data_IF_763722872253
#
_entry.id   IF_763722872253
#
_cell.length_a   1.000
_cell.length_b   1.000
_cell.length_c   1.000
_cell.angle_alpha   90.00
_cell.angle_beta   90.00
_cell.angle_gamma   90.00
#
_symmetry.space_group_name_H-M   'P 1'
#
loop_
_entity.id
_entity.type
_entity.pdbx_description
1 polymer ?
#
# COMPACT_ATOMS: atom_id res chain seq x y z
N UNK A 1 -7.93 -24.42 22.03
CA UNK A 1 -8.43 -23.96 21.07
C UNK A 1 -7.54 -22.57 20.54
N UNK A 2 -7.51 -22.69 18.89
CA UNK A 2 -6.85 -21.88 18.27
C UNK A 2 -6.91 -19.99 17.81
N UNK A 3 -5.56 -19.37 18.66
CA UNK A 3 -5.68 -17.87 18.32
C UNK A 3 -5.34 -17.32 16.90
N UNK A 4 -5.46 -18.21 15.78
CA UNK A 4 -5.21 -17.86 14.29
C UNK A 4 -6.53 -17.19 13.67
N UNK A 5 -7.39 -17.45 14.31
CA UNK A 5 -8.34 -16.73 13.38
C UNK A 5 -9.04 -15.19 13.87
N UNK A 6 -8.19 -14.41 13.71
CA UNK A 6 -8.35 -13.03 14.10
C UNK A 6 -7.66 -12.27 12.88
N UNK A 7 -7.14 -13.07 12.48
CA UNK A 7 -7.21 -12.14 10.53
C UNK A 7 -8.55 -12.10 9.65
N UNK A 8 -9.15 -11.63 9.86
CA UNK A 8 -10.49 -11.46 9.40
C UNK A 8 -10.06 -10.60 8.10
N UNK A 9 -10.67 -11.03 6.74
CA UNK A 9 -9.66 -11.04 5.34
C UNK A 9 -9.48 -10.08 4.79
N UNK A 10 -8.79 -9.96 3.73
CA UNK A 10 -8.07 -9.62 3.05
C UNK A 10 -8.83 -7.95 3.10
N UNK A 11 -9.89 -7.63 3.38
CA UNK A 11 -10.56 -6.57 3.25
C UNK A 11 -10.47 -5.65 4.31
N UNK A 12 -11.12 -6.40 5.83
CA UNK A 12 -10.62 -5.80 7.07
C UNK A 12 -8.91 -5.72 7.55
N UNK A 13 -8.64 -6.54 6.80
CA UNK A 13 -7.26 -6.25 7.03
C UNK A 13 -6.53 -4.95 6.28
N UNK A 14 -7.12 -4.44 5.37
CA UNK A 14 -7.13 -3.21 4.50
C UNK A 14 -7.21 -2.06 5.51
N UNK A 15 -8.72 -2.08 5.57
CA UNK A 15 -9.51 -1.37 6.27
C UNK A 15 -9.04 -0.69 7.51
N UNK A 16 -7.90 -1.94 8.69
CA UNK A 16 -7.38 -1.78 10.06
C UNK A 16 -6.52 -0.60 9.29
N UNK A 17 -5.84 -0.97 8.14
CA UNK A 17 -4.64 -0.67 8.12
C UNK A 17 -4.51 1.14 7.49
N UNK A 18 -5.10 1.49 6.63
CA UNK A 18 -5.77 2.65 6.31
C UNK A 18 -6.01 3.28 7.38
N UNK A 19 -6.97 3.05 8.55
CA UNK A 19 -7.14 3.68 9.47
C UNK A 19 -5.90 3.68 10.43
N UNK A 20 -5.06 2.98 10.58
CA UNK A 20 -3.45 3.27 11.19
C UNK A 20 -2.92 4.51 10.99
N UNK A 21 -2.81 4.40 9.30
CA UNK A 21 -2.07 5.39 8.41
C UNK A 21 -2.52 6.52 8.85
N UNK A 22 -4.10 6.92 8.58
CA UNK A 22 -4.56 8.33 8.74
C UNK A 22 -4.50 9.11 10.16
N UNK A 23 -4.58 8.02 11.22
CA UNK A 23 -4.27 8.14 12.51
C UNK A 23 -2.88 8.39 12.71
N UNK A 24 -1.50 8.54 12.13
CA UNK A 24 -0.53 8.75 12.50
C UNK A 24 -0.15 9.80 11.40
N UNK A 25 -0.30 10.09 10.73
CA UNK A 25 0.03 10.75 9.85
C UNK A 25 -0.80 11.92 9.78
N UNK A 26 -0.67 13.10 10.58
CA UNK A 26 -1.33 13.85 10.41
C UNK A 26 -1.83 15.02 8.98
N UNK A 27 -1.07 15.03 8.34
CA UNK A 27 -1.01 15.22 6.51
C UNK A 27 -1.84 14.71 5.57
N UNK A 28 -2.49 13.75 6.52
CA UNK A 28 -3.40 12.51 5.71
C UNK A 28 -4.68 12.50 5.72
N UNK A 29 -5.73 12.71 4.92
CA UNK A 29 -7.03 12.72 5.28
C UNK A 29 -8.16 11.59 4.51
N UNK A 30 -8.53 10.87 5.36
CA UNK A 30 -9.62 9.46 4.62
C UNK A 30 -10.31 10.38 3.68
N UNK A 31 -10.57 9.72 2.48
CA UNK A 31 -11.31 9.71 1.28
C UNK A 31 -12.07 8.49 1.38
N UNK A 32 -13.83 9.10 1.39
CA UNK A 32 -14.53 7.83 1.42
C UNK A 32 -15.00 7.70 0.22
N UNK A 33 -15.48 6.03 -0.29
CA UNK A 33 -15.59 5.73 -1.18
C UNK A 33 -16.76 6.17 -2.83
N UNK A 34 -17.72 6.81 -1.42
CA UNK A 34 -18.55 7.62 -2.49
C UNK A 34 -18.04 8.99 -3.25
N UNK A 35 -17.30 9.31 -2.67
CA UNK A 35 -16.14 10.68 -2.78
C UNK A 35 -15.37 10.38 -4.19
N UNK A 36 -14.04 9.43 -3.82
CA UNK A 36 -13.68 9.15 -4.75
C UNK A 36 -13.38 7.28 -4.37
N UNK A 37 -13.57 6.40 -5.30
CA UNK A 37 -13.33 5.18 -5.69
C UNK A 37 -11.78 4.62 -5.87
N UNK A 38 -10.76 5.45 -5.63
CA UNK A 38 -9.59 5.01 -6.70
C UNK A 38 -8.43 5.52 -5.58
N UNK A 39 -8.60 6.02 -4.42
CA UNK A 39 -7.15 6.80 -3.93
C UNK A 39 -8.03 6.73 -2.25
N UNK A 40 -7.68 6.71 -1.10
CA UNK A 40 -8.20 5.97 0.15
C UNK A 40 -7.75 7.45 1.10
N UNK A 41 -6.99 8.41 1.03
CA UNK A 41 -6.68 9.51 1.46
C UNK A 41 -5.75 10.52 0.29
N UNK A 42 -6.12 12.02 1.24
CA UNK A 42 -5.29 13.30 0.40
C UNK A 42 -4.60 13.71 1.57
N UNK A 43 -3.54 14.28 0.82
CA UNK A 43 -2.45 15.14 1.92
C UNK A 43 -3.84 16.39 1.93
N UNK A 44 -3.44 16.98 3.16
CA UNK A 44 -4.11 18.35 3.92
C UNK A 44 -3.37 19.18 3.67
N UNK A 45 -1.85 18.69 4.45
CA UNK A 45 -0.84 20.04 4.22
C UNK A 45 0.63 19.25 3.67
N UNK A 46 1.48 20.59 3.49
CA UNK A 46 2.82 19.41 3.13
C UNK A 46 3.14 18.38 3.56
N UNK A 47 2.91 17.06 3.15
CA UNK A 47 4.09 16.04 3.50
C UNK A 47 5.06 15.65 3.47
N UNK A 48 6.29 15.64 4.19
CA UNK A 48 7.56 15.74 4.10
C UNK A 48 8.04 14.28 4.48
N UNK A 49 9.05 13.46 3.78
CA UNK A 49 9.57 12.19 4.22
C UNK A 49 10.12 12.38 5.46
N UNK A 50 10.15 11.33 6.37
CA UNK A 50 11.05 11.13 7.45
C UNK A 50 11.22 9.72 7.71
N UNK A 51 12.22 8.71 8.52
CA UNK A 51 12.71 7.52 8.12
C UNK A 51 11.91 6.42 8.70
N UNK A 52 10.32 7.14 9.25
CA UNK A 52 9.30 6.01 9.00
C UNK A 52 8.07 5.54 7.91
N UNK A 53 8.92 6.60 7.27
CA UNK A 53 7.66 7.20 5.84
C UNK A 53 8.88 8.11 4.80
N UNK A 54 9.53 7.11 4.13
CA UNK A 54 10.88 7.65 3.35
C UNK A 54 10.16 7.31 2.01
N UNK A 55 10.09 8.94 1.09
CA UNK A 55 9.64 8.82 -0.20
C UNK A 55 10.71 8.49 -1.50
N UNK A 56 9.99 7.86 -2.86
CA UNK A 56 10.94 7.50 -3.64
C UNK A 56 10.34 8.24 -4.70
N UNK A 57 11.37 8.80 -5.97
CA UNK A 57 11.26 9.65 -6.83
C UNK A 57 10.31 10.85 -6.68
N UNK A 58 9.71 10.98 -5.72
CA UNK A 58 9.45 12.42 -4.95
C UNK A 58 10.39 13.37 -3.87
N UNK A 59 10.08 14.39 -3.38
CA UNK A 59 10.77 15.01 -2.25
C UNK A 59 9.59 15.59 -1.01
N UNK A 60 8.67 16.22 -1.47
CA UNK A 60 7.36 16.60 -0.81
C UNK A 60 6.32 15.99 -1.64
N UNK A 61 5.23 16.24 -0.81
CA UNK A 61 3.88 15.96 -1.76
C UNK A 61 2.90 17.44 -0.92
N UNK A 62 2.72 18.48 -2.16
CA UNK A 62 2.11 19.24 -1.43
C UNK A 62 0.45 19.13 -1.06
N UNK A 63 -0.44 19.69 -0.78
CA UNK A 63 -1.85 20.06 -0.15
C UNK A 63 -2.72 19.10 -1.52
N UNK A 64 -3.87 18.45 -1.24
CA UNK A 64 -4.62 17.73 -1.84
C UNK A 64 -4.39 17.21 -3.26
N UNK A 65 -2.77 16.31 -2.58
CA UNK A 65 -2.40 14.99 -3.53
C UNK A 65 -3.56 13.88 -3.13
N UNK A 66 -4.10 13.38 -3.92
CA UNK A 66 -4.26 12.02 -3.66
C UNK A 66 -3.53 10.80 -3.56
N UNK A 67 -3.85 9.82 -2.91
CA UNK A 67 -2.90 8.74 -2.30
C UNK A 67 -3.32 7.44 -2.29
N UNK A 68 -3.44 6.47 -2.71
CA UNK A 68 -3.54 5.19 -2.37
C UNK A 68 -2.73 4.32 -1.92
N UNK A 69 -3.56 3.47 -0.69
CA UNK A 69 -2.84 2.82 0.17
C UNK A 69 -2.70 1.36 0.05
N UNK A 70 -1.31 0.73 -0.03
CA UNK A 70 -1.72 -0.31 -0.44
C UNK A 70 -0.85 -1.60 0.13
N UNK A 71 -1.68 -2.44 1.63
CA UNK A 71 -0.94 -3.34 1.91
C UNK A 71 -0.32 -4.43 1.58
N UNK A 72 0.62 -5.17 2.13
CA UNK A 72 0.72 -6.44 1.62
C UNK A 72 1.70 -7.16 2.60
N UNK A 73 1.57 -8.71 3.11
CA UNK A 73 2.11 -9.35 4.39
C UNK A 73 4.08 -9.33 3.60
N UNK A 74 4.77 -9.46 4.80
CA UNK A 74 6.03 -9.86 4.72
C UNK A 74 6.04 -10.86 3.68
N UNK A 75 5.64 -12.30 4.16
CA UNK A 75 5.78 -13.26 2.98
C UNK A 75 4.30 -13.80 3.04
N UNK A 76 4.18 -14.79 2.08
CA UNK A 76 3.11 -15.68 1.71
C UNK A 76 3.82 -17.21 1.35
N UNK A 77 3.04 -18.28 2.18
CA UNK A 77 3.47 -18.90 1.39
C UNK A 77 2.70 -19.70 0.04
N UNK A 78 3.61 -20.38 -0.89
CA UNK A 78 3.27 -21.01 -2.02
C UNK A 78 3.17 -22.04 -1.91
N UNK A 79 2.80 -22.97 -0.94
CA UNK A 79 2.94 -24.37 -0.67
C UNK A 79 4.11 -24.75 -0.27
N UNK A 80 5.09 -24.90 -0.98
CA UNK A 80 6.53 -25.30 -0.46
C UNK A 80 7.68 -24.25 -0.02
N UNK A 81 7.20 -23.56 -0.50
CA UNK A 81 8.22 -21.87 -0.16
C UNK A 81 7.44 -20.88 0.37
N UNK A 82 8.16 -19.52 1.12
CA UNK A 82 7.51 -18.27 1.01
C UNK A 82 8.45 -17.74 -0.03
N UNK A 83 7.40 -16.76 -0.31
CA UNK A 83 7.74 -15.75 -1.30
C UNK A 83 7.36 -14.40 -1.20
N UNK A 84 8.04 -13.17 -1.08
CA UNK A 84 7.54 -12.17 -0.73
C UNK A 84 5.85 -11.72 -1.34
N UNK A 85 4.86 -11.08 -0.41
CA UNK A 85 4.14 -10.72 -0.52
C UNK A 85 3.63 -9.78 -1.77
N UNK A 86 2.42 -9.59 -2.75
CA UNK A 86 2.58 -8.65 -3.37
C UNK A 86 1.30 -7.63 -3.27
N UNK A 87 1.68 -6.60 -3.55
CA UNK A 87 0.34 -5.72 -3.83
C UNK A 87 -0.52 -5.87 -4.66
N UNK A 88 -1.78 -5.72 -5.17
CA UNK A 88 -2.60 -5.53 -5.50
C UNK A 88 -3.29 -4.15 -5.81
N UNK A 89 -3.11 -4.17 -7.47
CA UNK A 89 -3.20 -2.97 -8.10
C UNK A 89 -4.88 -3.27 -8.97
N UNK A 90 -5.81 -2.43 -9.40
CA UNK A 90 -6.79 -2.38 -9.85
C UNK A 90 -6.11 -1.20 -11.45
N UNK A 91 -6.68 -1.58 -12.43
CA UNK A 91 -6.34 -0.92 -13.86
C UNK A 91 -6.89 0.17 -13.62
N UNK A 92 -7.99 0.89 -13.36
CA UNK A 92 -9.04 1.20 -13.25
C UNK A 92 -8.56 2.93 -12.50
N UNK A 93 -8.00 2.19 -11.21
CA UNK A 93 -7.18 2.51 -10.00
C UNK A 93 -6.23 3.59 -10.33
N UNK A 94 -5.47 2.44 -10.60
CA UNK A 94 -3.78 3.38 -11.03
C UNK A 94 -4.43 4.13 -12.42
N UNK A 95 -4.96 4.00 -13.49
CA UNK A 95 -4.97 5.11 -14.38
C UNK A 95 -5.46 6.64 -14.16
N UNK A 96 -6.53 6.44 -13.05
CA UNK A 96 -6.76 7.61 -12.49
C UNK A 96 -5.79 8.36 -11.59
N UNK A 97 -5.29 7.32 -10.75
CA UNK A 97 -4.17 7.88 -9.97
C UNK A 97 -2.79 8.98 -10.62
N UNK A 98 -2.66 8.09 -12.05
CA UNK A 98 -1.84 8.71 -12.88
C UNK A 98 -2.36 9.82 -13.29
N UNK A 99 -3.49 9.89 -14.10
CA UNK A 99 -3.96 11.34 -14.47
C UNK A 99 -4.22 12.62 -13.56
N UNK A 100 -4.17 12.20 -12.13
CA UNK A 100 -3.93 13.05 -11.23
C UNK A 100 -3.20 13.23 -10.56
N UNK A 101 -1.73 13.14 -11.04
CA UNK A 101 -0.41 13.27 -10.73
C UNK A 101 -0.26 12.52 -8.97
N UNK A 102 -1.24 11.25 -8.82
CA UNK A 102 -0.95 10.87 -7.17
C UNK A 102 -0.26 9.94 -6.57
N UNK A 103 -0.07 9.19 -5.90
CA UNK A 103 0.66 8.65 -5.00
C UNK A 103 0.28 7.42 -4.39
N UNK A 104 1.40 6.18 -4.22
CA UNK A 104 0.99 5.29 -3.65
C UNK A 104 1.61 5.39 -2.27
N UNK A 105 0.59 5.12 -1.21
CA UNK A 105 1.60 4.36 -0.10
C UNK A 105 1.43 3.06 0.22
N UNK A 106 2.49 2.67 0.06
CA UNK A 106 2.79 0.81 -0.24
C UNK A 106 3.11 0.47 1.51
N UNK A 107 2.89 -0.26 1.81
CA UNK A 107 2.89 -1.15 3.19
C UNK A 107 3.47 -2.62 3.19
N UNK A 108 4.63 -2.48 4.21
CA UNK A 108 4.63 -4.02 4.36
C UNK A 108 4.34 -4.51 5.56
N UNK A 109 3.44 -5.21 6.10
CA UNK A 109 2.79 -5.97 7.04
C UNK A 109 3.10 -7.51 7.73
N UNK A 110 3.09 -7.72 8.86
CA UNK A 110 3.25 -8.94 9.18
C UNK A 110 1.39 -9.63 9.83
N UNK A 111 0.96 -10.83 9.20
CA UNK A 111 -0.38 -10.83 9.46
C UNK A 111 -0.49 -11.58 11.10
N UNK A 112 -0.82 -10.58 11.67
CA UNK A 112 -1.20 -10.93 12.99
C UNK A 112 -1.19 -10.10 13.90
N UNK A 113 -2.42 -10.05 14.66
CA UNK A 113 -3.22 -9.37 15.48
C UNK A 113 -2.39 -7.52 15.29
N UNK A 114 -3.78 -6.36 15.13
CA UNK A 114 -2.34 -5.16 14.96
C UNK A 114 -1.47 -4.74 13.49
N UNK A 115 -1.51 -5.64 13.18
CA UNK A 115 -0.93 -5.52 11.39
C UNK A 115 0.27 -5.10 11.82
N UNK A 116 1.53 -5.56 12.31
CA UNK A 116 2.38 -4.53 12.29
C UNK A 116 3.03 -4.27 11.35
N UNK A 117 3.43 -3.29 11.39
CA UNK A 117 4.35 -2.91 9.90
C UNK A 117 5.80 -2.42 9.82
N UNK A 118 6.22 -3.43 9.14
CA UNK A 118 7.44 -3.59 9.09
C UNK A 118 8.59 -2.16 8.16
N UNK A 119 7.58 -1.88 6.60
CA UNK A 119 8.02 -0.94 6.25
C UNK A 119 6.79 0.12 5.70
N UNK A 120 7.11 0.86 5.14
CA UNK A 120 6.32 2.03 4.22
C UNK A 120 7.15 2.78 3.61
N UNK A 121 6.30 3.42 2.10
CA UNK A 121 7.04 4.68 1.33
C UNK A 121 5.94 5.05 0.59
N UNK A 122 6.49 6.49 0.17
CA UNK A 122 5.49 6.42 -0.66
C UNK A 122 6.38 6.78 -1.95
N UNK A 123 4.94 6.74 -3.02
CA UNK A 123 6.15 6.41 -4.17
C UNK A 123 4.97 6.72 -5.18
N UNK A 124 5.66 7.82 -6.38
CA UNK A 124 4.77 8.19 -7.34
C UNK A 124 3.93 7.40 -8.14
N UNK A 125 2.63 7.61 -8.67
CA UNK A 125 2.18 6.26 -9.94
C UNK A 125 2.88 6.33 -10.95
N UNK A 126 3.41 7.41 -11.55
CA UNK A 126 4.82 7.37 -12.67
C UNK A 126 5.44 6.50 -12.56
N UNK A 127 6.21 6.22 -11.58
CA UNK A 127 7.54 5.02 -11.42
C UNK A 127 6.88 3.40 -10.93
N UNK A 128 5.83 3.44 -10.15
CA UNK A 128 4.69 2.49 -10.05
C UNK A 128 3.96 2.44 -11.80
N UNK A 129 3.74 2.75 -12.51
CA UNK A 129 3.45 2.38 -13.73
C UNK A 129 4.35 2.01 -14.39
N UNK A 130 5.44 2.54 -14.71
CA UNK A 130 6.96 1.63 -14.95
C UNK A 130 7.11 0.24 -14.38
N UNK A 131 6.83 -0.04 -13.10
CA UNK A 131 6.90 -1.36 -12.44
C UNK A 131 5.85 -2.45 -12.57
N UNK A 132 4.63 -2.09 -13.38
CA UNK A 132 3.41 -2.66 -13.77
C UNK A 132 3.65 -3.03 -15.38
N UNK A 133 4.38 -2.34 -15.80
CA UNK A 133 4.39 -2.37 -17.18
C UNK A 133 4.82 -4.10 -17.48
N UNK A 134 3.84 -4.23 -18.47
CA UNK A 134 3.79 -6.13 -19.34
C UNK A 134 3.44 -7.01 -17.53
N UNK A 135 2.48 -6.43 -16.63
CA UNK A 135 2.10 -7.17 -15.79
C UNK A 135 1.03 -7.28 -15.53
N UNK A 136 0.03 -7.14 -15.98
CA UNK A 136 -1.54 -6.38 -16.54
C UNK A 136 -1.88 -7.81 -16.74
N UNK A 137 -3.15 -8.23 -16.49
CA UNK A 137 -4.04 -9.50 -16.68
C UNK A 137 -5.57 -9.21 -16.46
N UNK A 138 -5.98 -9.83 -17.05
CA UNK A 138 -7.37 -10.34 -17.43
C UNK A 138 -7.96 -11.15 -16.08
N UNK A 139 -8.80 -10.50 -14.94
CA UNK A 139 -9.55 -11.09 -14.26
C UNK A 139 -10.97 -11.54 -14.65
N UNK A 140 -11.96 -11.16 -15.58
CA UNK A 140 -12.52 -12.42 -16.14
C UNK A 140 -14.18 -12.28 -15.37
N UNK A 141 -14.88 -11.55 -14.95
CA UNK A 141 -16.07 -11.53 -14.49
C UNK A 141 -16.62 -9.96 -14.18
N UNK A 142 -18.16 -10.32 -13.72
CA UNK A 142 -18.81 -9.05 -13.29
C UNK A 142 -18.58 -8.29 -12.00
N UNK A 143 -17.31 -8.29 -11.81
CA UNK A 143 -16.56 -7.63 -10.71
C UNK A 143 -16.23 -6.27 -11.54
N UNK A 144 -16.67 -5.23 -10.56
CA UNK A 144 -16.19 -3.37 -11.17
C UNK A 144 -14.55 -3.26 -11.88
N UNK A 145 -14.21 -4.11 -11.95
CA UNK A 145 -13.06 -4.33 -13.02
C UNK A 145 -12.47 -5.29 -13.69
N UNK A 146 -11.86 -5.01 -14.69
CA UNK A 146 -11.47 -6.35 -15.67
C UNK A 146 -9.61 -6.54 -16.05
N UNK A 147 -9.11 -5.43 -15.23
CA UNK A 147 -7.80 -5.69 -15.51
C UNK A 147 -6.66 -5.46 -14.08
N UNK A 148 -6.13 -6.72 -13.48
CA UNK A 148 -5.04 -6.23 -12.57
C UNK A 148 -4.04 -6.60 -12.51
N UNK A 149 -2.93 -6.09 -12.12
CA UNK A 149 -1.71 -6.43 -11.75
C UNK A 149 -1.13 -6.38 -10.16
N UNK A 150 -0.65 -7.72 -10.46
CA UNK A 150 0.90 -8.05 -8.53
C UNK A 150 2.10 -7.65 -8.91
N UNK A 151 1.98 -6.91 -8.12
CA UNK A 151 3.60 -6.28 -7.77
C UNK A 151 4.12 -6.99 -6.39
N UNK A 152 5.47 -7.45 -6.54
CA UNK A 152 6.19 -7.72 -5.38
C UNK A 152 6.89 -6.59 -4.41
N UNK A 153 6.73 -6.55 -3.52
CA UNK A 153 6.91 -5.57 -2.59
C UNK A 153 8.56 -5.18 -2.93
N UNK A 154 9.19 -6.69 -2.41
CA UNK A 154 10.73 -5.70 -2.98
C UNK A 154 11.19 -5.87 -4.45
N UNK A 155 9.87 -5.15 -5.35
CA UNK A 155 10.28 -4.19 -6.73
C UNK A 155 10.41 -3.45 -6.14
N UNK A 156 9.20 -2.66 -5.10
CA UNK A 156 9.20 -1.19 -4.59
C UNK A 156 9.95 -0.63 -3.20
N UNK A 157 9.98 -1.69 -2.49
CA UNK A 157 11.07 -1.52 -1.35
C UNK A 157 12.46 -2.73 -1.40
N UNK A 158 13.77 -1.85 -1.14
CA UNK A 158 14.70 -2.59 -0.70
C UNK A 158 14.65 -3.72 0.11
N UNK A 159 15.09 -4.87 -0.20
CA UNK A 159 14.58 -6.29 0.84
C UNK A 159 15.88 -6.18 2.55
N UNK A 160 16.43 -5.51 1.90
CA UNK A 160 17.84 -5.24 2.65
C UNK A 160 17.20 -4.41 4.03
N UNK A 161 16.73 -3.63 3.84
CA UNK A 161 15.78 -2.11 4.96
C UNK A 161 14.57 -3.19 5.69
N UNK A 162 14.19 -4.07 5.14
CA UNK A 162 13.26 -4.90 6.02
C UNK A 162 13.21 -6.07 6.48
N UNK A 163 13.53 -5.44 8.20
CA UNK A 163 13.57 -6.62 9.15
C UNK A 163 12.32 -6.96 9.62
N UNK A 164 11.90 -7.89 9.72
CA UNK A 164 10.72 -8.49 10.53
C UNK A 164 11.09 -8.13 11.98
N UNK A 165 11.58 -8.63 12.50
CA UNK A 165 12.14 -7.75 14.78
C UNK A 165 11.97 -6.40 14.16
N UNK A 166 12.06 -5.56 13.35
CA UNK A 166 11.90 -4.14 13.31
C UNK A 166 10.74 -3.64 12.54
N UNK A 167 10.11 -2.69 13.62
CA UNK A 167 8.77 -2.03 13.09
C UNK A 167 8.85 -0.66 12.88
N UNK A 168 7.82 0.03 12.08
CA UNK A 168 7.89 1.30 11.81
C UNK A 168 7.35 1.88 13.04
N UNK A 169 7.89 3.06 13.17
CA UNK A 169 7.74 3.79 14.75
C UNK A 169 8.67 2.96 16.15
N UNK A 170 9.45 1.70 15.73
CA UNK A 170 9.82 1.67 16.69
C UNK A 170 11.05 2.52 16.47
N UNK A 171 11.62 3.21 17.77
CA UNK A 171 12.93 4.12 17.96
C UNK A 171 13.86 3.48 17.40
N UNK A 172 14.56 3.64 16.78
CA UNK A 172 16.42 2.71 16.55
C UNK A 172 17.10 3.82 17.68
#
# INVERSE_FOLDING_TARGET
MSRTSELESPKASGDFLEGEIVQRIDALEYVDDRTADWHDVKTTTVLEPDQSLPFYGVVVLEPEIPVEIKGCQYQTSNGEYSTHGRYYVKRRAHDRLLEAGGMYLFVVYIPRPGLPQLARAVVPATIVDELLAGRWYDVGGSRSENEVAKLSWSTVIEPEGVDPATRVGDAR
#
